data_IF_673592357438
#
_entry.id   IF_673592357438
#
_cell.length_a   1.000
_cell.length_b   1.000
_cell.length_c   1.000
_cell.angle_alpha   90.00
_cell.angle_beta   90.00
_cell.angle_gamma   90.00
#
_symmetry.space_group_name_H-M   'P 1'
#
loop_
_entity.id
_entity.type
_entity.pdbx_description
1 polymer ?
#
# COMPACT_ATOMS: atom_id res chain seq x y z
N UNK A 1 16.19 8.74 9.97
CA UNK A 1 16.38 7.92 8.70
C UNK A 1 15.15 7.78 8.28
N UNK A 2 15.11 8.08 6.65
CA UNK A 2 13.59 8.00 5.80
C UNK A 2 13.93 6.50 5.69
N UNK A 3 12.48 5.98 5.43
CA UNK A 3 11.94 4.67 4.97
C UNK A 3 10.36 4.88 4.17
N UNK A 4 10.86 4.65 3.08
CA UNK A 4 9.66 4.64 1.91
C UNK A 4 9.59 3.03 1.48
N UNK A 5 8.38 2.50 1.70
CA UNK A 5 7.81 1.22 1.49
C UNK A 5 7.09 1.22 0.37
N UNK A 6 7.44 0.35 -0.62
CA UNK A 6 6.54 0.33 -1.95
C UNK A 6 6.00 -1.43 -1.98
N UNK A 7 4.43 -0.94 -2.31
CA UNK A 7 3.54 -2.30 -2.83
C UNK A 7 3.13 -2.47 -4.32
N UNK A 8 3.84 -2.78 -4.84
CA UNK A 8 2.86 -3.50 -6.29
C UNK A 8 1.67 -4.17 -6.34
N UNK A 9 0.28 -3.92 -6.37
CA UNK A 9 -0.62 -4.60 -6.26
C UNK A 9 -1.62 -4.69 -7.65
N UNK A 10 -2.00 -5.65 -7.91
CA UNK A 10 -3.10 -5.93 -8.87
C UNK A 10 -4.21 -6.96 -8.95
N UNK A 11 -5.39 -6.68 -8.55
CA UNK A 11 -6.50 -7.47 -7.88
C UNK A 11 -5.95 -8.10 -6.53
N UNK A 12 -5.59 -7.50 -5.58
CA UNK A 12 -5.54 -7.85 -3.81
C UNK A 12 -6.32 -7.69 -3.06
N UNK A 13 -7.41 -7.28 -3.42
CA UNK A 13 -8.46 -6.57 -2.38
C UNK A 13 -8.73 -7.88 -1.20
N UNK A 14 -8.17 -9.08 -1.39
CA UNK A 14 -8.47 -9.79 0.34
C UNK A 14 -7.34 -10.45 0.83
N UNK A 15 -5.85 -10.12 0.04
CA UNK A 15 -4.74 -10.33 0.93
C UNK A 15 -4.02 -9.07 1.26
N UNK A 16 -4.10 -7.77 0.44
CA UNK A 16 -3.84 -6.74 0.93
C UNK A 16 -3.68 -6.11 2.15
N UNK A 17 -5.44 -5.93 2.62
CA UNK A 17 -5.55 -5.79 4.05
C UNK A 17 -4.69 -5.96 5.04
N UNK A 18 -3.84 -7.41 5.09
CA UNK A 18 -3.56 -7.71 5.82
C UNK A 18 -2.13 -7.41 5.95
N UNK A 19 -1.57 -7.21 4.90
CA UNK A 19 -0.24 -7.18 4.36
C UNK A 19 0.13 -5.40 5.09
N UNK A 20 -0.96 -4.54 4.28
CA UNK A 20 -0.48 -3.11 4.84
C UNK A 20 -0.97 -2.75 6.29
N UNK A 21 -1.80 -3.54 7.09
CA UNK A 21 -1.54 -3.65 8.59
C UNK A 21 -0.28 -3.83 9.36
N UNK A 22 0.52 -5.15 8.48
CA UNK A 22 1.64 -5.75 8.66
C UNK A 22 2.92 -4.86 9.14
N UNK A 23 2.45 -4.56 7.46
CA UNK A 23 3.53 -2.81 7.16
C UNK A 23 3.51 -1.68 8.06
N UNK A 24 2.50 -1.25 8.42
CA UNK A 24 1.70 -0.28 9.26
C UNK A 24 2.42 -0.27 10.96
N UNK A 25 2.47 -1.71 10.82
CA UNK A 25 2.57 -2.20 12.69
C UNK A 25 4.41 -1.87 12.69
N UNK A 26 4.93 -2.29 11.63
CA UNK A 26 6.19 -2.36 11.56
C UNK A 26 6.67 -0.58 11.24
N UNK A 27 6.30 -0.07 10.51
CA UNK A 27 6.38 1.37 10.60
C UNK A 27 6.66 1.81 11.51
N UNK A 28 5.55 1.90 12.30
CA UNK A 28 5.83 2.83 13.76
C UNK A 28 6.87 2.97 14.42
N UNK A 29 8.31 2.00 14.06
CA UNK A 29 9.42 2.14 14.74
C UNK A 29 10.40 3.03 13.82
N UNK A 30 9.77 3.92 12.93
CA UNK A 30 10.26 4.87 11.75
C UNK A 30 9.90 6.16 12.16
N UNK A 31 10.32 7.56 12.58
CA UNK A 31 9.86 8.59 12.99
C UNK A 31 9.37 9.11 11.48
N UNK A 32 9.76 9.06 10.50
CA UNK A 32 9.94 9.29 9.13
C UNK A 32 9.85 8.41 7.89
N UNK A 33 8.92 7.63 7.88
CA UNK A 33 7.99 6.56 6.57
C UNK A 33 6.82 7.10 5.99
N UNK A 34 7.22 6.47 4.85
CA UNK A 34 6.09 6.41 3.80
C UNK A 34 5.63 5.20 3.49
N UNK A 35 4.05 4.63 2.83
CA UNK A 35 3.58 3.71 2.28
C UNK A 35 3.21 4.24 1.12
N UNK A 36 3.68 3.47 -0.02
CA UNK A 36 3.27 3.97 -1.22
C UNK A 36 2.66 2.45 -2.27
N UNK A 37 1.64 2.35 -2.74
CA UNK A 37 0.75 1.45 -3.14
C UNK A 37 0.84 1.50 -4.67
N UNK A 38 1.45 0.58 -5.39
CA UNK A 38 1.58 1.16 -7.09
C UNK A 38 0.57 -0.02 -7.62
N UNK A 39 -0.62 0.75 -7.69
CA UNK A 39 -1.95 0.23 -8.21
C UNK A 39 -1.95 -0.29 -9.84
N UNK A 40 -1.31 -1.58 -10.21
CA UNK A 40 -1.13 -1.94 -11.49
C UNK A 40 -2.33 -2.43 -12.03
N UNK A 41 -3.36 -0.85 -12.27
CA UNK A 41 -4.96 -1.52 -12.84
C UNK A 41 -5.32 -2.05 -12.73
N UNK A 42 -5.50 -2.61 -11.15
CA UNK A 42 -6.51 -3.18 -10.73
C UNK A 42 -7.94 -3.02 -11.26
N UNK A 43 -9.00 -3.82 -11.07
CA UNK A 43 -10.60 -3.92 -11.41
C UNK A 43 -11.58 -4.00 -10.37
N UNK A 44 -10.92 -4.71 -8.86
CA UNK A 44 -11.17 -4.84 -7.75
C UNK A 44 -10.93 -3.74 -6.83
N UNK A 45 -11.41 -3.69 -5.48
CA UNK A 45 -10.96 -2.47 -4.44
C UNK A 45 -9.95 -2.64 -4.18
N UNK A 46 -8.62 -2.75 -4.74
CA UNK A 46 -7.58 -2.64 -3.92
C UNK A 46 -6.97 -1.28 -3.97
N UNK A 47 -7.57 -0.25 -4.66
CA UNK A 47 -6.46 1.17 -5.13
C UNK A 47 -7.32 1.60 -3.66
N UNK A 48 -9.22 1.01 -3.66
CA UNK A 48 -9.60 1.58 -2.66
C UNK A 48 -9.34 1.28 -1.07
N UNK A 49 -9.02 -0.04 -0.86
CA UNK A 49 -8.32 -0.25 0.29
C UNK A 49 -7.13 0.21 0.73
N UNK A 50 -6.40 0.72 -0.07
CA UNK A 50 -4.67 1.04 -0.08
C UNK A 50 -5.33 2.38 0.78
N UNK A 51 -6.06 2.70 -0.03
CA UNK A 51 -6.21 4.61 0.21
C UNK A 51 -6.67 4.20 2.11
N UNK A 52 -7.60 3.21 2.06
CA UNK A 52 -8.37 3.74 3.47
C UNK A 52 -7.62 2.92 4.49
N UNK A 53 -6.03 2.09 3.98
CA UNK A 53 -4.61 1.84 5.11
C UNK A 53 -3.82 2.92 4.89
N UNK A 54 -4.56 4.32 4.78
CA UNK A 54 -3.32 5.99 4.53
C UNK A 54 -2.43 5.18 3.83
N UNK A 55 -2.00 4.37 2.83
CA UNK A 55 -1.31 4.57 1.50
C UNK A 55 -1.26 5.34 0.63
N UNK A 56 0.22 6.19 0.42
CA UNK A 56 -0.49 6.73 -0.98
C UNK A 56 -0.45 6.02 -2.27
N UNK A 57 -1.61 5.92 -2.77
CA UNK A 57 -1.71 5.24 -4.22
C UNK A 57 -1.30 5.73 -5.51
N UNK A 58 -0.31 5.00 -6.18
CA UNK A 58 0.38 5.18 -7.83
C UNK A 58 -0.38 4.47 -8.45
N UNK A 59 -1.24 5.28 -9.42
CA UNK A 59 -1.49 4.26 -10.38
C UNK A 59 -0.73 4.07 -11.81
N UNK A 60 -0.47 2.73 -12.03
CA UNK A 60 0.35 2.78 -13.19
C UNK A 60 -0.46 1.97 -14.34
N UNK A 61 -0.68 2.54 -15.71
CA UNK A 61 -0.86 1.81 -16.84
C UNK A 61 -0.45 1.00 -17.53
N UNK A 62 -1.21 -0.38 -17.47
CA UNK A 62 -0.87 -1.54 -18.56
C UNK A 62 -0.93 -1.15 -19.81
#
# INVERSE_FOLDING_TARGET
MKLSVVVPAYNEEKLLPQCLGAIGAAMAAFEDAELVVCDNNSTDRTAEIARAAGAKVVFEPV
#
